data_IF_524993103760
#
_entry.id   IF_524993103760
#
_cell.length_a   1.000
_cell.length_b   1.000
_cell.length_c   1.000
_cell.angle_alpha   90.00
_cell.angle_beta   90.00
_cell.angle_gamma   90.00
#
_symmetry.space_group_name_H-M   'P 1'
#
loop_
_entity.id
_entity.type
_entity.pdbx_description
1 polymer ?
#
# COMPACT_ATOMS: atom_id res chain seq x y z
N UNK A 1 11.29 54.95 -0.24
CA UNK A 1 12.13 54.62 0.81
C UNK A 1 11.66 55.13 1.83
N UNK A 2 10.50 54.64 2.82
CA UNK A 2 9.73 54.89 4.27
C UNK A 2 10.68 53.81 4.90
N UNK A 3 10.67 54.90 6.19
CA UNK A 3 10.78 54.18 7.56
C UNK A 3 11.50 55.53 8.51
N UNK A 4 10.60 56.12 9.88
CA UNK A 4 9.93 54.79 10.69
C UNK A 4 9.29 55.58 12.22
N UNK A 5 8.73 55.11 12.27
CA UNK A 5 7.85 55.88 13.95
C UNK A 5 7.59 54.44 14.54
N UNK A 6 7.51 54.52 15.91
CA UNK A 6 7.53 55.34 17.04
C UNK A 6 7.63 54.67 18.36
N UNK A 7 7.70 55.29 19.60
CA UNK A 7 7.31 55.06 20.60
C UNK A 7 8.78 54.71 21.75
N UNK A 8 8.24 55.21 22.97
CA UNK A 8 9.19 55.39 24.54
C UNK A 8 8.54 55.25 25.59
N UNK A 9 9.34 55.18 26.50
CA UNK A 9 9.06 55.99 27.94
C UNK A 9 10.10 55.48 29.32
N UNK A 10 10.82 56.59 29.39
CA UNK A 10 10.55 57.00 30.88
C UNK A 10 11.06 56.26 32.36
N UNK A 11 12.27 56.50 32.92
CA UNK A 11 12.75 56.22 34.70
C UNK A 11 12.17 56.81 35.06
N UNK A 12 12.05 57.36 37.13
CA UNK A 12 12.76 56.61 38.12
C UNK A 12 12.10 56.05 39.43
N UNK A 13 12.28 55.32 40.32
CA UNK A 13 13.00 56.17 41.86
C UNK A 13 13.04 54.93 42.64
N UNK A 14 14.20 55.82 43.57
CA UNK A 14 14.72 54.49 44.86
C UNK A 14 14.10 55.07 45.55
N UNK A 15 13.95 53.95 46.38
CA UNK A 15 12.96 54.13 48.29
C UNK A 15 13.90 53.22 48.81
N UNK A 16 14.40 53.60 50.43
CA UNK A 16 15.25 52.45 51.18
C UNK A 16 13.94 52.33 51.93
N UNK A 17 14.22 51.08 52.59
CA UNK A 17 13.65 50.77 53.90
C UNK A 17 13.90 49.53 54.62
N UNK A 18 14.04 49.67 55.56
CA UNK A 18 15.08 48.52 57.09
C UNK A 18 14.18 47.57 56.90
N UNK A 19 15.27 46.30 57.03
CA UNK A 19 15.17 45.26 58.59
C UNK A 19 14.30 45.26 59.38
N UNK A 20 13.06 44.23 58.94
CA UNK A 20 12.10 43.70 59.93
C UNK A 20 11.94 42.18 59.60
N UNK A 21 12.83 41.01 60.42
CA UNK A 21 12.54 39.51 60.21
C UNK A 21 10.79 39.49 60.56
N UNK A 22 9.89 39.22 59.76
CA UNK A 22 8.68 38.24 60.34
C UNK A 22 8.69 37.14 59.75
N UNK A 23 9.03 35.59 60.50
CA UNK A 23 8.45 34.69 60.39
C UNK A 23 7.09 34.47 59.97
N UNK A 24 6.93 33.78 58.92
CA UNK A 24 5.93 33.97 58.05
C UNK A 24 5.87 32.21 57.71
N UNK A 25 4.94 31.59 58.50
CA UNK A 25 5.10 30.05 58.41
C UNK A 25 3.85 30.02 56.70
N UNK A 26 4.59 29.09 56.22
CA UNK A 26 4.44 28.95 54.64
C UNK A 26 3.60 27.45 54.95
N UNK A 27 2.01 27.83 54.83
CA UNK A 27 0.71 26.96 54.40
C UNK A 27 1.11 26.45 53.29
N UNK A 28 2.44 24.99 53.33
CA UNK A 28 1.84 23.94 51.97
C UNK A 28 0.54 23.81 51.42
N UNK A 29 -0.62 24.07 51.11
CA UNK A 29 -1.27 23.17 50.61
C UNK A 29 -0.79 22.54 49.90
N UNK A 30 -1.07 21.10 49.90
CA UNK A 30 -0.95 20.06 49.17
C UNK A 30 -2.11 19.76 48.14
N UNK A 31 -1.69 20.76 46.95
CA UNK A 31 -2.71 20.12 45.81
C UNK A 31 -2.37 18.67 45.53
N UNK A 32 -3.18 18.00 46.22
CA UNK A 32 -3.58 16.56 45.23
C UNK A 32 -3.71 16.39 44.02
N UNK A 33 -2.69 16.95 42.90
CA UNK A 33 -2.54 16.54 41.77
C UNK A 33 -3.44 15.23 41.58
N UNK A 34 -4.43 14.70 41.37
CA UNK A 34 -4.82 12.92 41.14
C UNK A 34 -3.27 12.60 40.63
N UNK A 35 -2.45 11.78 40.87
CA UNK A 35 -1.61 10.61 40.22
C UNK A 35 -2.73 9.63 40.15
N UNK A 36 -3.21 9.62 38.89
CA UNK A 36 -3.43 8.66 38.73
C UNK A 36 -2.77 7.83 38.86
N UNK A 37 -2.49 6.51 39.42
CA UNK A 37 -1.67 5.58 40.18
C UNK A 37 -2.02 4.88 38.65
N UNK A 38 -1.06 4.91 37.82
CA UNK A 38 -0.53 3.60 36.99
C UNK A 38 -0.35 2.36 37.70
N UNK A 39 -1.54 1.85 38.52
CA UNK A 39 -1.07 0.69 38.58
C UNK A 39 -0.50 -0.21 37.22
N UNK A 40 0.81 -0.53 37.62
CA UNK A 40 1.51 -0.94 36.44
C UNK A 40 0.63 -2.27 36.63
N UNK A 41 0.17 -2.56 35.72
CA UNK A 41 -0.58 -4.02 35.13
C UNK A 41 0.60 -5.00 34.76
N UNK A 42 1.09 -6.04 35.15
CA UNK A 42 2.34 -6.87 34.39
C UNK A 42 2.10 -6.61 33.16
N UNK A 43 3.08 -6.88 32.22
CA UNK A 43 2.30 -7.57 30.99
C UNK A 43 2.11 -8.62 30.87
N UNK A 44 0.86 -9.48 30.23
CA UNK A 44 0.63 -10.87 29.91
C UNK A 44 0.14 -11.03 28.74
N UNK A 45 1.07 -11.90 28.70
CA UNK A 45 1.34 -12.77 26.99
C UNK A 45 0.74 -14.34 27.36
N UNK A 46 -0.21 -14.73 26.76
CA UNK A 46 -1.44 -15.66 26.42
C UNK A 46 -1.34 -16.74 25.34
N UNK A 47 -1.44 -17.89 25.09
CA UNK A 47 -2.56 -18.34 24.03
C UNK A 47 -3.90 -18.65 24.53
N UNK A 48 -4.57 -18.44 23.40
CA UNK A 48 -5.72 -18.83 23.29
C UNK A 48 -5.76 -20.76 22.96
N UNK A 49 -6.80 -21.35 24.33
CA UNK A 49 -6.53 -22.43 24.72
C UNK A 49 -8.20 -23.22 24.36
N UNK A 50 -9.39 -22.18 23.97
CA UNK A 50 -10.52 -22.78 23.85
C UNK A 50 -10.75 -22.84 22.16
N UNK A 51 -11.24 -24.26 22.05
CA UNK A 51 -11.45 -24.86 20.56
C UNK A 51 -12.70 -24.05 19.74
N UNK A 52 -13.70 -23.38 20.91
CA UNK A 52 -14.65 -22.80 20.48
C UNK A 52 -14.96 -21.24 20.67
N UNK A 53 -15.40 -20.62 19.91
CA UNK A 53 -15.39 -19.26 19.97
C UNK A 53 -15.88 -18.56 21.43
N UNK A 54 -15.57 -17.33 21.80
CA UNK A 54 -15.15 -17.32 23.08
C UNK A 54 -15.23 -15.60 23.79
N UNK A 55 -15.23 -15.01 24.99
CA UNK A 55 -14.80 -13.61 25.06
C UNK A 55 -13.48 -13.73 25.55
N UNK A 56 -12.72 -12.58 25.04
CA UNK A 56 -11.49 -12.05 25.34
C UNK A 56 -11.30 -12.01 26.78
N UNK A 57 -12.34 -11.75 27.85
CA UNK A 57 -11.92 -11.07 28.78
C UNK A 57 -12.41 -12.01 29.82
N UNK A 58 -12.78 -13.15 29.39
CA UNK A 58 -12.85 -14.61 30.02
C UNK A 58 -11.38 -15.26 30.22
N UNK A 59 -10.46 -15.17 30.92
CA UNK A 59 -9.29 -15.92 31.35
C UNK A 59 -9.99 -17.21 31.03
N UNK A 60 -10.12 -18.13 31.23
CA UNK A 60 -10.10 -19.42 31.31
C UNK A 60 -9.60 -19.59 29.56
N UNK A 61 -10.16 -19.04 28.50
CA UNK A 61 -10.22 -18.99 27.14
C UNK A 61 -8.81 -18.60 27.04
N UNK A 62 -7.72 -18.85 28.07
CA UNK A 62 -6.56 -17.96 28.18
C UNK A 62 -5.59 -19.00 28.54
N UNK A 63 -4.37 -19.36 28.14
CA UNK A 63 -3.19 -20.28 29.08
C UNK A 63 -3.08 -19.50 30.15
N UNK A 64 -3.02 -18.53 30.38
CA UNK A 64 -2.80 -17.24 31.47
C UNK A 64 -3.37 -17.16 32.69
N UNK A 65 -4.86 -18.06 32.59
CA UNK A 65 -5.88 -18.23 33.41
C UNK A 65 -5.46 -18.00 34.87
N UNK A 66 -6.13 -17.10 35.67
CA UNK A 66 -7.43 -16.76 35.12
C UNK A 66 -7.10 -14.97 34.32
N UNK A 67 -6.04 -14.99 34.12
CA UNK A 67 -5.64 -13.51 33.37
C UNK A 67 -6.02 -13.63 31.66
N UNK A 68 -5.89 -12.87 30.96
CA UNK A 68 -5.86 -12.41 29.64
C UNK A 68 -4.76 -11.80 29.18
N UNK A 69 -4.24 -11.75 28.14
CA UNK A 69 -3.35 -10.75 27.16
C UNK A 69 -4.14 -9.61 27.29
N UNK A 70 -3.23 -8.69 28.33
CA UNK A 70 -2.87 -6.86 27.65
C UNK A 70 -1.69 -6.49 28.34
N UNK A 71 -1.87 -5.40 28.71
CA UNK A 71 -0.40 -4.61 29.28
C UNK A 71 1.23 -4.79 28.41
N UNK A 72 0.47 -4.82 27.18
CA UNK A 72 1.80 -4.74 25.92
C UNK A 72 2.56 -5.88 25.85
N UNK A 73 1.06 -7.31 26.25
CA UNK A 73 1.62 -8.66 26.25
C UNK A 73 1.58 -9.22 24.80
N UNK A 74 1.52 -10.50 24.53
CA UNK A 74 1.63 -10.89 23.06
C UNK A 74 0.28 -12.47 23.29
N UNK A 75 -0.83 -11.63 22.36
CA UNK A 75 -1.76 -13.05 22.40
C UNK A 75 -1.50 -13.57 21.04
N UNK A 76 -1.36 -15.04 21.56
CA UNK A 76 -1.40 -16.42 20.40
C UNK A 76 -2.63 -16.94 20.61
N UNK A 77 -2.79 -17.11 19.25
CA UNK A 77 -3.71 -18.12 18.36
C UNK A 77 -2.99 -19.21 18.07
N UNK A 78 -3.20 -20.64 18.53
CA UNK A 78 -2.70 -21.72 18.16
C UNK A 78 -3.32 -22.69 17.99
N UNK A 79 -3.01 -24.31 17.77
CA UNK A 79 -3.86 -25.48 17.64
C UNK A 79 -3.90 -25.85 19.09
N UNK A 80 -5.28 -25.41 19.65
CA UNK A 80 -5.86 -26.01 21.09
C UNK A 80 -6.52 -27.88 20.33
N UNK A 81 -6.31 -28.77 21.31
CA UNK A 81 -7.24 -29.74 21.37
C UNK A 81 -8.47 -29.81 20.56
N UNK A 82 -8.96 -30.35 19.70
CA UNK A 82 -10.45 -30.11 19.60
C UNK A 82 -10.64 -28.81 18.33
N UNK A 83 -9.82 -27.99 17.96
CA UNK A 83 -9.89 -27.04 16.99
C UNK A 83 -10.34 -28.00 15.53
N UNK A 84 -11.80 -27.71 15.32
CA UNK A 84 -11.81 -28.36 13.94
C UNK A 84 -12.86 -26.83 13.51
N UNK A 85 -12.98 -26.18 13.82
CA UNK A 85 -13.94 -24.82 12.87
C UNK A 85 -13.22 -23.57 13.05
N UNK A 86 -13.42 -22.85 12.65
CA UNK A 86 -12.92 -21.23 12.50
C UNK A 86 -13.79 -20.29 13.78
N UNK A 87 -13.17 -20.27 15.01
CA UNK A 87 -13.53 -19.94 16.32
C UNK A 87 -13.60 -18.19 16.05
N UNK A 88 -14.63 -17.79 16.66
CA UNK A 88 -14.62 -15.91 16.59
C UNK A 88 -14.09 -15.56 18.58
N UNK A 89 -13.42 -15.21 18.23
CA UNK A 89 -12.77 -14.84 19.78
C UNK A 89 -13.17 -13.16 19.46
N UNK A 90 -13.97 -12.61 20.46
CA UNK A 90 -14.97 -11.65 20.49
C UNK A 90 -13.90 -10.65 21.50
N UNK A 91 -13.76 -9.69 21.11
CA UNK A 91 -12.74 -8.67 22.42
C UNK A 91 -14.33 -7.73 22.49
N UNK A 92 -14.33 -7.69 24.05
CA UNK A 92 -15.19 -7.46 24.80
C UNK A 92 -15.03 -6.49 25.81
N UNK A 93 -13.54 -6.30 25.86
CA UNK A 93 -12.93 -4.90 26.52
C UNK A 93 -13.29 -3.90 25.21
N UNK A 94 -12.96 -2.22 25.94
CA UNK A 94 -13.08 -1.10 25.43
C UNK A 94 -11.97 -0.99 24.77
N UNK A 95 -10.85 -1.37 25.24
CA UNK A 95 -9.27 -1.46 24.70
C UNK A 95 -8.63 -2.00 25.83
N UNK A 96 -7.64 -3.04 24.61
CA UNK A 96 -6.36 -3.58 25.35
C UNK A 96 -5.27 -2.82 24.73
N UNK A 97 -4.08 -3.61 25.48
CA UNK A 97 -2.60 -3.02 24.88
C UNK A 97 -1.67 -4.12 24.71
N UNK A 98 -1.66 -4.59 23.35
CA UNK A 98 -0.50 -5.41 23.01
C UNK A 98 0.99 -5.28 22.78
N UNK A 99 1.67 -6.10 22.81
CA UNK A 99 2.65 -5.56 21.86
C UNK A 99 3.07 -6.35 20.35
N UNK A 100 1.96 -7.14 20.28
CA UNK A 100 2.03 -7.89 19.54
C UNK A 100 0.65 -9.31 19.12
N UNK A 101 0.44 -9.73 17.97
CA UNK A 101 -0.30 -10.57 17.46
C UNK A 101 0.17 -12.06 17.08
N UNK A 102 -0.10 -12.96 17.46
CA UNK A 102 1.08 -14.37 17.04
C UNK A 102 -0.55 -15.33 16.37
N UNK A 103 -0.05 -15.72 15.29
CA UNK A 103 -1.09 -16.80 14.12
C UNK A 103 -0.61 -17.84 13.96
N UNK A 104 -0.43 -18.72 14.75
CA UNK A 104 -0.08 -20.10 14.60
C UNK A 104 -0.74 -21.44 13.77
N UNK A 105 -1.81 -21.18 13.24
CA UNK A 105 -3.43 -22.22 13.46
C UNK A 105 -3.01 -22.85 11.86
N UNK A 106 -3.48 -23.93 11.59
CA UNK A 106 -3.67 -24.17 10.04
C UNK A 106 -5.63 -23.91 9.62
N UNK A 107 -6.07 -23.66 10.77
CA UNK A 107 -7.74 -23.17 11.13
C UNK A 107 -7.38 -21.83 11.35
N UNK A 108 -8.46 -21.20 10.64
CA UNK A 108 -8.83 -19.40 10.54
C UNK A 108 -9.28 -19.09 11.95
N UNK A 109 -8.64 -18.22 12.47
CA UNK A 109 -9.22 -17.26 13.88
C UNK A 109 -9.62 -15.86 13.20
N UNK A 110 -10.82 -15.76 14.09
CA UNK A 110 -11.45 -14.22 13.04
C UNK A 110 -11.62 -13.90 15.48
N UNK A 111 -10.59 -12.88 15.06
CA UNK A 111 -10.41 -11.76 15.93
C UNK A 111 -11.80 -10.72 15.56
N UNK A 112 -12.79 -10.42 16.95
CA UNK A 112 -13.82 -9.50 15.78
C UNK A 112 -14.53 -8.90 17.62
N UNK A 113 -14.78 -7.32 17.20
CA UNK A 113 -15.29 -6.34 17.95
C UNK A 113 -16.61 -7.34 18.75
N UNK A 114 -16.69 -7.23 19.84
CA UNK A 114 -18.58 -7.27 20.72
C UNK A 114 -19.16 -6.05 20.61
N UNK A 115 -18.85 -4.98 20.25
CA UNK A 115 -19.39 -3.71 20.49
C UNK A 115 -18.10 -2.57 19.23
N UNK A 116 -19.06 -2.05 18.66
CA UNK A 116 -18.19 -0.90 17.63
C UNK A 116 -16.82 0.07 18.46
N UNK A 117 -16.67 -0.28 19.67
CA UNK A 117 -15.97 0.63 20.17
C UNK A 117 -14.69 0.21 20.43
N UNK A 118 -14.52 -1.11 20.85
CA UNK A 118 -13.16 -2.27 20.83
C UNK A 118 -12.32 -2.13 20.16
N UNK A 119 -10.90 -1.86 20.63
CA UNK A 119 -9.68 -1.42 19.95
C UNK A 119 -8.98 -2.54 20.60
N UNK A 120 -7.80 -2.55 19.81
CA UNK A 120 -6.67 -3.00 20.44
C UNK A 120 -5.48 -2.06 19.94
N UNK A 121 -4.73 -1.48 20.76
CA UNK A 121 -3.38 -0.62 20.87
C UNK A 121 -2.58 -1.89 20.76
N UNK A 122 -1.65 -1.55 19.87
CA UNK A 122 -0.37 -1.91 19.52
C UNK A 122 0.63 -0.77 19.99
N UNK A 123 1.39 -1.55 20.97
CA UNK A 123 2.76 -0.67 21.58
C UNK A 123 3.77 -1.48 21.49
N UNK A 124 4.81 -0.75 21.49
CA UNK A 124 6.38 -1.59 21.39
C UNK A 124 6.56 -2.08 19.47
N UNK A 125 6.82 -3.01 19.69
CA UNK A 125 7.36 -3.59 18.29
C UNK A 125 5.80 -3.65 17.39
N UNK A 126 4.95 -3.67 17.78
CA UNK A 126 4.01 -3.84 17.03
C UNK A 126 3.56 -4.84 16.00
N UNK A 127 3.78 -6.02 16.47
CA UNK A 127 3.91 -7.22 15.38
C UNK A 127 2.92 -8.05 15.38
N UNK A 128 2.39 -8.23 14.23
CA UNK A 128 1.29 -9.23 13.84
C UNK A 128 1.85 -10.26 13.22
N UNK A 129 2.40 -11.23 14.21
CA UNK A 129 3.37 -12.43 13.01
C UNK A 129 1.85 -13.74 12.85
N UNK A 130 1.83 -13.98 11.70
CA UNK A 130 1.13 -14.99 10.93
C UNK A 130 2.07 -16.24 10.19
N UNK A 131 2.04 -16.97 11.42
CA UNK A 131 3.11 -18.45 10.99
C UNK A 131 2.91 -19.23 9.87
N UNK A 132 1.58 -19.55 9.68
CA UNK A 132 0.87 -20.34 8.63
C UNK A 132 -0.31 -19.79 8.29
N UNK A 133 -0.90 -20.50 7.19
CA UNK A 133 -2.02 -20.01 6.57
C UNK A 133 -2.91 -21.27 6.48
N UNK A 134 -4.24 -20.58 6.86
CA UNK A 134 -5.27 -22.01 6.83
C UNK A 134 -4.80 -22.84 5.51
N UNK A 135 -5.20 -24.35 6.18
CA UNK A 135 -4.78 -25.31 4.70
C UNK A 135 -5.77 -25.27 3.74
N UNK A 136 -4.94 -24.79 2.58
CA UNK A 136 -5.56 -24.58 1.16
C UNK A 136 -6.11 -23.61 0.54
N UNK A 137 -5.41 -22.44 1.33
CA UNK A 137 -5.39 -21.35 0.93
C UNK A 137 -4.22 -20.59 0.52
N UNK A 138 -3.65 -19.52 -0.76
CA UNK A 138 -4.11 -18.44 -1.07
C UNK A 138 -5.05 -17.82 -1.54
N UNK A 139 -6.15 -19.10 -2.01
CA UNK A 139 -7.21 -19.16 -3.13
C UNK A 139 -8.50 -18.75 -2.65
N UNK A 140 -8.65 -18.81 -1.40
CA UNK A 140 -10.35 -18.56 -0.65
C UNK A 140 -10.27 -17.13 -0.38
N UNK A 141 -10.98 -16.04 -0.91
CA UNK A 141 -11.25 -14.78 -0.09
C UNK A 141 -12.62 -14.48 0.74
N UNK A 142 -12.61 -13.99 1.74
CA UNK A 142 -11.07 -13.62 2.35
C UNK A 142 -10.05 -14.51 3.09
N UNK A 143 -8.95 -14.65 2.15
CA UNK A 143 -7.68 -15.95 2.87
C UNK A 143 -7.55 -15.48 3.77
N UNK A 144 -7.07 -16.26 4.87
CA UNK A 144 -6.33 -16.22 6.35
C UNK A 144 -7.16 -16.01 7.34
N UNK A 145 -6.27 -15.64 8.63
CA UNK A 145 -6.45 -15.03 9.70
C UNK A 145 -7.98 -13.80 9.87
N UNK A 146 -8.48 -13.82 10.50
CA UNK A 146 -8.96 -12.49 10.63
C UNK A 146 -8.84 -11.65 11.62
N UNK A 147 -8.31 -10.45 11.41
CA UNK A 147 -8.78 -8.71 12.14
C UNK A 147 -9.65 -7.96 12.07
N UNK A 148 -10.96 -8.22 12.84
CA UNK A 148 -12.47 -7.29 12.39
C UNK A 148 -12.22 -6.39 13.78
N UNK A 149 -10.94 -6.35 14.25
CA UNK A 149 -11.28 -5.10 15.35
C UNK A 149 -9.83 -4.12 14.91
N UNK A 150 -10.42 -2.72 15.19
CA UNK A 150 -9.53 -1.33 15.08
C UNK A 150 -8.21 -1.63 15.86
N UNK A 151 -6.86 -1.51 15.06
CA UNK A 151 -5.46 -1.25 15.40
C UNK A 151 -5.57 0.15 15.67
N UNK A 152 -5.30 0.29 16.96
CA UNK A 152 -4.84 1.72 17.41
C UNK A 152 -2.76 1.83 17.60
N UNK A 153 -2.59 2.65 17.86
CA UNK A 153 -0.96 2.76 18.23
C UNK A 153 0.03 3.90 17.29
N UNK A 154 1.27 4.18 18.19
CA UNK A 154 1.80 5.14 18.08
C UNK A 154 2.85 4.16 16.71
N UNK A 155 3.35 3.47 16.80
CA UNK A 155 4.35 2.73 16.47
C UNK A 155 4.44 2.15 14.70
N UNK A 156 3.03 2.23 14.47
CA UNK A 156 2.42 1.44 13.06
C UNK A 156 1.94 -0.12 13.30
N UNK A 157 2.47 -0.76 12.18
CA UNK A 157 1.90 -1.93 12.07
C UNK A 157 2.84 -2.82 11.63
N UNK A 158 3.31 -4.01 11.76
CA UNK A 158 4.40 -4.88 11.19
C UNK A 158 3.57 -6.60 10.86
N UNK A 159 3.55 -6.41 9.45
CA UNK A 159 2.72 -8.01 9.36
C UNK A 159 4.22 -8.60 8.73
N UNK A 160 4.01 -9.90 9.73
CA UNK A 160 5.41 -11.32 9.41
C UNK A 160 5.28 -12.19 9.19
N UNK A 161 5.36 -13.24 8.71
CA UNK A 161 5.46 -14.92 9.01
C UNK A 161 4.42 -14.87 7.51
N UNK A 162 4.61 -16.31 7.30
CA UNK A 162 4.03 -17.03 6.08
C UNK A 162 2.63 -16.62 5.49
N UNK A 163 2.09 -16.68 6.68
CA UNK A 163 0.69 -17.06 6.28
C UNK A 163 0.05 -15.84 5.86
N UNK A 164 -1.57 -15.76 5.57
CA UNK A 164 -2.42 -14.93 5.48
C UNK A 164 -3.59 -13.99 6.82
N UNK A 165 -3.13 -12.67 6.10
CA UNK A 165 -3.83 -12.01 7.48
C UNK A 165 -4.79 -11.10 6.51
N UNK A 166 -6.43 -11.01 6.78
CA UNK A 166 -7.22 -10.03 6.63
C UNK A 166 -7.47 -8.99 7.48
N UNK A 167 -7.13 -7.78 7.10
CA UNK A 167 -7.93 -6.78 7.82
C UNK A 167 -9.12 -5.95 7.33
N UNK A 168 -10.46 -6.54 8.72
CA UNK A 168 -11.63 -6.10 7.85
C UNK A 168 -12.08 -4.74 8.46
N UNK A 169 -11.46 -4.07 8.97
CA UNK A 169 -11.89 -3.10 9.47
C UNK A 169 -10.73 -1.89 9.33
N UNK A 170 -10.83 -0.76 9.66
CA UNK A 170 -10.27 0.48 9.10
C UNK A 170 -9.61 0.80 10.76
N UNK A 171 -8.02 0.75 10.45
CA UNK A 171 -7.13 0.93 11.45
C UNK A 171 -6.96 2.36 11.87
N UNK A 172 -6.23 2.87 12.90
CA UNK A 172 -6.46 4.26 13.26
C UNK A 172 -4.65 4.57 13.64
N UNK A 173 -3.93 3.15 14.03
CA UNK A 173 -2.46 3.42 14.13
C UNK A 173 -1.81 4.86 13.15
N UNK A 174 -0.69 5.67 13.89
CA UNK A 174 0.07 6.21 13.67
C UNK A 174 0.97 6.77 12.59
N UNK A 175 1.78 5.00 13.12
CA UNK A 175 2.88 4.52 12.57
C UNK A 175 2.46 4.23 10.79
N UNK A 176 3.53 4.21 10.72
CA UNK A 176 3.64 2.78 8.79
C UNK A 176 3.05 1.29 9.00
N UNK A 177 2.58 0.83 8.04
CA UNK A 177 2.39 -0.70 7.86
C UNK A 177 3.45 -1.17 7.30
N UNK A 178 4.29 -2.17 7.71
CA UNK A 178 4.95 -2.87 7.23
C UNK A 178 4.62 -4.10 7.06
N UNK A 179 4.73 -4.78 5.92
CA UNK A 179 4.55 -5.80 5.29
C UNK A 179 5.89 -6.84 4.72
N UNK A 180 6.40 -7.58 5.67
CA UNK A 180 7.55 -8.36 5.65
C UNK A 180 7.36 -9.66 5.40
N UNK A 181 6.46 -10.44 5.24
CA UNK A 181 6.17 -11.73 4.90
C UNK A 181 4.71 -12.13 4.60
N UNK A 182 4.47 -12.96 3.79
CA UNK A 182 3.38 -14.18 3.40
C UNK A 182 2.11 -12.72 2.80
N UNK A 183 0.69 -12.61 3.17
CA UNK A 183 -0.15 -12.04 2.38
C UNK A 183 -0.80 -10.83 3.99
N UNK A 184 -0.76 -9.64 3.30
CA UNK A 184 -1.70 -8.38 3.93
C UNK A 184 -3.20 -8.76 3.30
N UNK A 185 -4.04 -8.76 3.73
CA UNK A 185 -5.32 -8.59 2.05
C UNK A 185 -6.15 -7.90 3.17
N UNK A 186 -6.63 -6.88 2.27
CA UNK A 186 -7.75 -5.58 2.78
C UNK A 186 -9.46 -5.65 1.43
N UNK A 187 -10.18 -5.11 2.32
CA UNK A 187 -10.94 -4.15 1.11
C UNK A 187 -11.54 -3.91 0.90
N UNK A 188 -10.61 -2.40 1.61
CA UNK A 188 -10.86 -0.74 1.65
C UNK A 188 -9.53 -0.10 2.59
N UNK A 189 -9.11 0.82 2.36
CA UNK A 189 -8.43 1.67 2.82
C UNK A 189 -7.95 1.73 4.56
N UNK A 190 -7.36 0.38 5.19
CA UNK A 190 -7.33 0.12 6.18
C UNK A 190 -5.61 0.42 6.96
N UNK A 191 -4.82 1.05 6.38
CA UNK A 191 -3.95 1.59 6.65
C UNK A 191 -3.20 2.34 7.81
N UNK A 192 -4.35 2.77 8.56
CA UNK A 192 -4.01 3.77 10.04
C UNK A 192 -4.13 5.08 9.51
N UNK A 193 -3.05 5.96 9.76
CA UNK A 193 -2.98 7.39 9.59
C UNK A 193 -2.80 7.44 7.68
N UNK A 194 -3.69 8.36 7.70
CA UNK A 194 -3.33 9.09 5.79
C UNK A 194 -2.13 9.44 5.38
N UNK A 195 -1.16 9.90 6.33
CA UNK A 195 0.48 10.44 5.44
C UNK A 195 1.04 9.07 6.05
N UNK A 196 0.82 8.01 6.78
CA UNK A 196 1.72 6.98 6.82
C UNK A 196 2.21 6.21 5.68
N UNK A 197 3.29 6.01 5.61
CA UNK A 197 3.72 4.99 4.52
C UNK A 197 3.13 3.51 4.51
N UNK A 198 3.09 3.04 3.62
CA UNK A 198 2.84 1.42 3.23
C UNK A 198 4.59 0.93 2.56
N UNK A 199 5.15 0.05 3.45
CA UNK A 199 6.23 -0.73 2.85
C UNK A 199 6.01 -2.17 2.55
N UNK A 200 5.97 -2.50 1.37
CA UNK A 200 6.29 -3.98 1.42
C UNK A 200 7.78 -4.56 0.56
N UNK A 201 7.88 -6.14 1.85
CA UNK A 201 9.41 -6.19 1.45
C UNK A 201 8.79 -8.06 1.25
N UNK A 202 9.55 -7.99 0.67
CA UNK A 202 9.21 -9.78 -0.34
C UNK A 202 8.19 -10.28 0.12
N UNK A 203 6.63 -9.85 0.05
CA UNK A 203 5.73 -10.08 0.37
C UNK A 203 4.15 -10.06 -0.75
N UNK A 204 3.23 -9.84 -0.14
CA UNK A 204 2.12 -9.98 -0.85
C UNK A 204 0.74 -8.44 -0.09
N UNK A 205 0.92 -7.39 -0.97
CA UNK A 205 -0.77 -7.25 -0.39
C UNK A 205 -2.03 -7.18 -1.31
N UNK A 206 -2.98 -7.82 -0.88
CA UNK A 206 -3.96 -8.06 -1.53
C UNK A 206 -5.05 -7.62 -1.39
N UNK A 207 -5.75 -7.01 -2.70
CA UNK A 207 -7.39 -5.99 -2.70
C UNK A 207 -8.17 -7.28 -2.67
N UNK A 208 -9.56 -7.20 -1.85
CA UNK A 208 -10.33 -7.93 -2.56
C UNK A 208 -11.76 -7.36 -1.64
N UNK A 209 -12.74 -7.76 -2.37
CA UNK A 209 -14.22 -7.10 -2.35
C UNK A 209 -14.24 -5.73 -2.85
N UNK A 210 -14.26 -4.96 -2.50
CA UNK A 210 -14.33 -3.56 -3.11
C UNK A 210 -12.91 -2.81 -3.36
N UNK A 211 -12.06 -3.38 -3.25
CA UNK A 211 -11.04 -3.03 -3.77
C UNK A 211 -9.93 -2.23 -2.61
N UNK A 212 -8.65 -1.00 -3.06
CA UNK A 212 -8.09 -0.75 -2.04
C UNK A 212 -8.23 0.90 -2.71
N UNK A 213 -7.74 1.58 -2.66
CA UNK A 213 -7.89 3.12 -2.49
C UNK A 213 -7.37 3.87 -1.78
N UNK A 214 -5.89 4.32 -2.16
CA UNK A 214 -4.93 5.08 -0.96
C UNK A 214 -4.05 6.16 -1.67
N UNK A 215 -4.04 7.79 -0.81
CA UNK A 215 -2.92 8.24 -1.20
C UNK A 215 -1.73 8.15 -0.34
N UNK A 216 -1.51 7.21 0.26
CA UNK A 216 -0.22 6.66 0.77
C UNK A 216 1.11 6.27 -0.14
N UNK A 217 2.39 6.81 0.19
CA UNK A 217 3.40 6.38 -0.51
C UNK A 217 3.36 4.82 -0.09
N UNK A 218 3.73 3.75 -1.29
CA UNK A 218 4.49 2.90 -1.31
C UNK A 218 5.76 2.58 -1.58
N UNK A 219 6.44 2.01 -0.60
CA UNK A 219 7.72 1.50 -1.02
C UNK A 219 7.90 -0.23 -1.04
N UNK A 220 8.33 -0.35 -2.27
CA UNK A 220 8.47 -1.45 -2.77
C UNK A 220 10.12 -2.04 -2.52
N UNK A 221 10.23 -3.18 -1.31
CA UNK A 221 11.62 -3.19 -1.69
C UNK A 221 11.98 -5.32 -1.89
N UNK A 222 12.61 -5.98 -2.14
CA UNK A 222 12.42 -7.37 -2.27
C UNK A 222 11.95 -7.69 -3.48
N UNK A 223 11.18 -8.97 -4.03
CA UNK A 223 10.35 -9.48 -4.50
C UNK A 223 9.03 -9.28 -3.67
N UNK A 224 8.41 -8.14 -4.30
CA UNK A 224 7.19 -7.86 -3.43
C UNK A 224 5.75 -8.15 -4.82
N UNK A 225 4.25 -8.28 -4.44
CA UNK A 225 3.42 -8.62 -5.09
C UNK A 225 2.59 -7.71 -4.51
N UNK A 226 1.90 -6.71 -5.84
CA UNK A 226 -0.06 -6.00 -5.58
C UNK A 226 -0.47 -7.29 -6.33
N UNK A 227 -1.30 -7.83 -5.73
CA UNK A 227 -2.81 -8.59 -6.10
C UNK A 227 -4.14 -8.06 -6.28
N UNK A 228 -3.98 -7.53 -7.18
CA UNK A 228 -5.18 -6.73 -7.44
C UNK A 228 -6.59 -8.05 -7.76
N UNK A 229 -6.87 -8.67 -6.59
CA UNK A 229 -8.26 -9.78 -7.01
C UNK A 229 -9.65 -8.91 -7.01
N UNK A 230 -9.40 -7.51 -6.84
CA UNK A 230 -10.41 -6.48 -6.96
C UNK A 230 -9.53 -4.79 -7.27
N UNK A 231 -10.12 -3.95 -7.65
CA UNK A 231 -9.31 -3.00 -8.20
C UNK A 231 -8.13 -2.31 -7.26
N UNK A 232 -7.23 -1.67 -7.57
CA UNK A 232 -6.35 -0.75 -6.83
C UNK A 232 -5.93 0.43 -7.54
N UNK A 233 -6.42 1.76 -6.54
CA UNK A 233 -6.35 2.78 -7.13
C UNK A 233 -5.12 3.64 -5.70
N UNK A 234 -4.16 3.59 -6.54
CA UNK A 234 -2.89 4.22 -5.61
C UNK A 234 -2.34 5.39 -6.19
N UNK A 235 -3.25 6.54 -5.25
CA UNK A 235 -2.70 8.14 -5.64
C UNK A 235 -1.75 8.45 -4.74
N UNK A 236 -0.65 7.65 -4.09
CA UNK A 236 0.22 8.11 -3.79
C UNK A 236 1.39 7.62 -4.43
N UNK A 237 2.50 7.83 -4.48
CA UNK A 237 3.58 7.23 -5.32
C UNK A 237 3.98 5.86 -4.81
N UNK A 238 4.66 5.40 -6.20
CA UNK A 238 5.52 4.28 -5.49
C UNK A 238 7.21 4.62 -5.42
N UNK A 239 7.83 4.18 -4.51
CA UNK A 239 9.40 4.04 -4.32
C UNK A 239 10.33 2.75 -4.04
N UNK A 240 11.32 2.81 -4.11
CA UNK A 240 12.16 1.78 -3.98
C UNK A 240 12.50 0.98 -4.89
N UNK A 241 13.11 -0.01 -5.37
CA UNK A 241 13.92 -0.86 -5.37
C UNK A 241 13.54 -1.88 -6.47
N UNK A 242 12.80 -2.80 -5.22
CA UNK A 242 12.73 -4.42 -5.26
C UNK A 242 12.09 -4.27 -7.03
N UNK A 243 11.63 -5.84 -6.80
CA UNK A 243 10.91 -6.22 -8.17
C UNK A 243 9.22 -6.28 -8.09
N UNK A 244 8.83 -5.58 -8.40
CA UNK A 244 6.99 -5.12 -8.46
C UNK A 244 6.83 -6.26 -8.99
N UNK A 245 5.66 -7.34 -8.87
CA UNK A 245 4.80 -8.46 -9.44
C UNK A 245 3.53 -7.71 -9.51
N UNK A 246 3.10 -7.20 -10.49
CA UNK A 246 1.56 -7.13 -10.23
C UNK A 246 0.58 -8.33 -10.93
N UNK A 247 -0.27 -8.61 -10.22
CA UNK A 247 -1.45 -10.05 -10.44
C UNK A 247 -3.46 -9.76 -9.83
N UNK A 248 -4.13 -10.50 -10.10
CA UNK A 248 -5.31 -10.57 -9.51
C UNK A 248 -6.07 -9.77 -10.64
N UNK A 249 -5.68 -10.36 -12.02
CA UNK A 249 -6.65 -9.59 -13.10
C UNK A 249 -7.64 -8.12 -12.86
N UNK A 250 -7.78 -7.93 -11.56
CA UNK A 250 -8.39 -6.37 -11.75
C UNK A 250 -8.05 -5.33 -12.08
N UNK A 251 -6.05 -5.41 -11.64
CA UNK A 251 -5.51 -3.99 -12.21
C UNK A 251 -5.21 -2.71 -11.21
N UNK A 252 -4.54 -2.44 -11.82
CA UNK A 252 -3.61 -1.06 -10.61
C UNK A 252 -3.63 0.04 -11.36
N UNK A 253 -4.22 1.05 -10.65
CA UNK A 253 -4.17 2.49 -11.07
C UNK A 253 -3.01 3.39 -10.50
N UNK A 254 -2.13 3.92 -11.31
CA UNK A 254 -1.15 5.08 -10.41
C UNK A 254 -1.50 6.00 -10.86
N UNK A 255 -2.16 6.85 -9.67
CA UNK A 255 -2.25 8.57 -9.96
C UNK A 255 -1.26 10.09 -9.66
N UNK A 256 0.09 9.13 -9.08
CA UNK A 256 1.24 9.95 -8.82
C UNK A 256 2.29 9.79 -9.34
N UNK A 257 3.38 10.27 -9.55
CA UNK A 257 4.60 10.26 -10.09
C UNK A 257 4.74 9.31 -8.99
N UNK A 258 5.78 8.42 -9.76
CA UNK A 258 6.81 7.51 -8.76
C UNK A 258 8.12 7.51 -9.14
N UNK A 259 9.47 7.75 -7.82
CA UNK A 259 10.21 7.25 -7.99
C UNK A 259 10.77 6.44 -7.94
N UNK A 260 10.33 5.10 -7.91
CA UNK A 260 10.72 3.43 -8.59
C UNK A 260 11.49 3.29 -9.33
N UNK A 261 12.61 2.41 -9.00
CA UNK A 261 13.68 2.51 -10.03
C UNK A 261 13.27 0.92 -10.13
N UNK A 262 13.07 0.14 -9.93
CA UNK A 262 13.33 -1.79 -9.52
C UNK A 262 12.31 -2.22 -11.00
N UNK A 263 12.30 -3.50 -11.31
CA UNK A 263 11.24 -3.93 -12.44
C UNK A 263 10.13 -4.01 -12.29
N UNK A 264 9.27 -4.09 -13.05
CA UNK A 264 7.94 -4.32 -12.98
C UNK A 264 7.19 -5.54 -13.93
N UNK A 265 6.92 -6.64 -13.55
CA UNK A 265 6.20 -7.73 -13.81
C UNK A 265 4.75 -7.76 -13.42
N UNK A 266 3.93 -7.41 -14.71
CA UNK A 266 2.73 -7.46 -15.08
C UNK A 266 2.22 -8.66 -15.34
N UNK A 267 1.94 -9.44 -14.13
CA UNK A 267 1.71 -11.05 -14.36
C UNK A 267 0.29 -11.29 -14.92
N UNK A 268 -0.81 -10.70 -14.78
CA UNK A 268 -2.20 -10.77 -15.01
C UNK A 268 -3.02 -9.62 -14.88
N UNK A 269 -3.86 -8.90 -15.82
CA UNK A 269 -4.36 -7.91 -15.00
C UNK A 269 -4.11 -6.60 -15.94
N UNK A 270 -4.34 -5.20 -15.20
CA UNK A 270 -4.01 -4.53 -15.93
C UNK A 270 -3.12 -3.42 -15.23
N UNK A 271 -2.20 -2.72 -16.02
CA UNK A 271 -1.50 -1.20 -15.29
C UNK A 271 -1.80 -0.24 -15.97
N UNK A 272 -2.38 0.94 -15.17
CA UNK A 272 -2.91 2.26 -15.65
C UNK A 272 -2.04 3.17 -14.86
N UNK A 273 -1.07 4.62 -15.94
CA UNK A 273 -0.72 5.30 -15.52
C UNK A 273 -1.76 6.37 -15.61
N UNK A 274 -2.30 7.21 -14.86
CA UNK A 274 -3.15 8.09 -15.23
C UNK A 274 -3.42 9.33 -14.28
N UNK A 275 -3.89 10.70 -14.71
CA UNK A 275 -3.75 12.01 -14.04
C UNK A 275 -2.27 12.44 -14.07
N UNK A 276 -1.36 12.12 -12.95
CA UNK A 276 0.56 12.26 -12.61
C UNK A 276 0.88 10.94 -12.54
N UNK A 277 0.06 10.12 -12.55
CA UNK A 277 1.42 8.41 -12.61
C UNK A 277 1.98 8.44 -13.46
N UNK A 278 3.25 8.16 -13.27
CA UNK A 278 4.39 7.95 -14.15
C UNK A 278 5.55 7.01 -13.40
N UNK A 279 6.18 6.79 -14.43
CA UNK A 279 7.39 5.59 -13.83
C UNK A 279 8.50 5.79 -14.67
N UNK A 280 9.11 7.43 -14.41
CA UNK A 280 10.27 7.39 -15.56
C UNK A 280 11.78 6.92 -15.22
N UNK A 281 11.77 6.12 -14.35
CA UNK A 281 13.02 5.64 -13.71
C UNK A 281 13.07 4.13 -13.68
N UNK A 282 11.79 3.68 -13.95
CA UNK A 282 11.65 1.79 -13.83
C UNK A 282 12.52 0.98 -14.97
N UNK A 283 13.13 0.13 -14.18
CA UNK A 283 14.48 -0.78 -15.14
C UNK A 283 13.93 -1.44 -16.49
N UNK A 284 13.11 -2.13 -15.69
CA UNK A 284 12.07 -2.98 -17.00
C UNK A 284 10.85 -2.86 -16.64
N UNK A 285 9.84 -3.27 -18.04
CA UNK A 285 8.45 -3.85 -17.12
C UNK A 285 8.33 -5.43 -18.47
N UNK A 286 8.22 -6.38 -17.90
CA UNK A 286 7.56 -7.89 -18.44
C UNK A 286 6.09 -7.58 -18.40
N UNK A 287 5.39 -7.67 -19.07
CA UNK A 287 4.06 -8.25 -19.17
C UNK A 287 3.03 -8.48 -20.01
N UNK A 288 2.54 -9.60 -19.24
CA UNK A 288 1.21 -10.35 -19.80
C UNK A 288 -0.16 -10.04 -19.74
N UNK A 289 -0.66 -8.70 -19.19
CA UNK A 289 -1.51 -7.42 -19.27
C UNK A 289 -1.69 -6.90 -19.50
N UNK A 290 -2.29 -5.94 -19.64
CA UNK A 290 -2.78 -4.63 -20.80
C UNK A 290 -1.48 -3.50 -19.61
N UNK A 291 -1.22 -2.34 -20.43
CA UNK A 291 -0.87 -1.51 -20.08
C UNK A 291 -1.21 -0.32 -20.82
N UNK A 292 -1.79 0.50 -20.28
CA UNK A 292 -2.25 2.12 -20.30
C UNK A 292 -1.74 3.31 -20.00
N UNK A 293 -1.12 4.18 -20.69
CA UNK A 293 -0.83 5.44 -20.22
C UNK A 293 -2.10 6.57 -21.02
N UNK A 294 -2.86 6.65 -19.67
CA UNK A 294 -3.93 7.43 -19.83
C UNK A 294 -3.63 8.87 -19.50
N UNK A 295 -3.52 9.39 -20.82
CA UNK A 295 -3.68 11.10 -20.86
C UNK A 295 -4.69 12.01 -20.68
N UNK A 296 -5.76 11.26 -20.70
CA UNK A 296 -6.96 11.71 -20.50
C UNK A 296 -7.49 12.81 -19.41
N UNK A 297 -6.66 12.55 -18.40
CA UNK A 297 -6.56 13.23 -17.17
C UNK A 297 -5.13 13.86 -16.74
N UNK A 298 -4.82 14.93 -16.31
CA UNK A 298 -3.51 15.18 -15.95
C UNK A 298 -2.58 15.82 -16.90
N UNK A 299 -2.54 15.52 -18.51
CA UNK A 299 -2.00 15.84 -19.45
C UNK A 299 -0.20 15.26 -19.21
N UNK A 300 0.22 14.68 -18.70
CA UNK A 300 1.29 14.01 -18.62
C UNK A 300 2.15 13.72 -19.76
N UNK A 301 3.11 14.34 -20.24
CA UNK A 301 3.65 14.10 -22.16
C UNK A 301 4.68 12.87 -21.98
N UNK A 302 5.10 12.38 -20.92
CA UNK A 302 6.03 11.21 -20.81
C UNK A 302 5.80 10.25 -19.25
N UNK A 303 5.27 9.70 -19.12
CA UNK A 303 4.48 8.33 -18.57
C UNK A 303 5.76 6.84 -18.16
N UNK A 304 6.45 6.48 -19.20
CA UNK A 304 7.38 5.32 -19.01
C UNK A 304 8.70 6.09 -18.77
N UNK A 305 9.38 5.43 -18.94
CA UNK A 305 11.28 6.27 -18.85
C UNK A 305 11.50 5.81 -20.31
N UNK A 306 12.43 7.19 -21.37
CA UNK A 306 12.52 6.85 -22.78
C UNK A 306 13.49 5.43 -22.48
N UNK A 307 14.42 4.98 -21.48
CA UNK A 307 14.98 3.66 -21.71
C UNK A 307 14.19 2.43 -20.85
N UNK A 308 13.60 2.30 -20.82
CA UNK A 308 12.80 1.25 -20.11
C UNK A 308 12.50 0.12 -20.99
N UNK A 309 13.21 -0.85 -20.92
CA UNK A 309 13.16 -1.90 -21.51
C UNK A 309 11.69 -2.30 -21.12
N UNK A 310 11.05 -2.93 -22.59
CA UNK A 310 9.95 -3.37 -22.42
C UNK A 310 9.54 -4.84 -23.06
N UNK A 311 8.87 -5.79 -22.40
CA UNK A 311 8.81 -7.51 -22.77
C UNK A 311 6.95 -7.78 -23.26
N UNK A 312 6.59 -8.08 -23.66
CA UNK A 312 5.68 -8.29 -24.27
C UNK A 312 4.83 -9.29 -24.51
N UNK A 313 4.23 -10.26 -23.38
CA UNK A 313 4.27 -11.80 -23.38
C UNK A 313 2.66 -11.86 -24.14
N UNK A 314 1.99 -11.61 -25.26
CA UNK A 314 0.48 -11.38 -25.29
C UNK A 314 0.11 -10.25 -24.82
N UNK A 315 1.00 -9.37 -24.45
CA UNK A 315 -0.09 -8.26 -23.90
C UNK A 315 -0.48 -7.26 -24.81
N UNK A 316 -1.41 -6.33 -23.77
CA UNK A 316 -1.27 -4.71 -24.25
C UNK A 316 -0.39 -3.45 -24.24
N UNK A 317 -0.18 -2.36 -24.98
CA UNK A 317 0.13 -1.55 -24.52
C UNK A 317 -0.74 -0.39 -25.47
N UNK A 318 -1.17 0.42 -24.48
CA UNK A 318 -2.14 1.44 -25.25
C UNK A 318 -1.50 3.35 -24.79
N UNK A 319 -1.38 3.87 -25.31
CA UNK A 319 -1.41 5.30 -24.87
C UNK A 319 -2.57 6.24 -25.79
N UNK A 320 -3.52 6.74 -24.68
CA UNK A 320 -4.34 7.93 -25.38
C UNK A 320 -4.04 9.05 -24.72
N UNK A 321 -4.62 10.02 -25.47
CA UNK A 321 -4.39 11.18 -25.78
C UNK A 321 -5.03 12.26 -24.53
N UNK A 322 -4.79 13.51 -24.81
CA UNK A 322 -5.73 14.52 -24.43
C UNK A 322 -6.39 15.51 -24.90
N UNK A 323 -7.20 16.32 -24.60
CA UNK A 323 -7.30 17.55 -25.41
C UNK A 323 -6.85 18.75 -24.60
N UNK A 324 -5.53 19.17 -25.87
CA UNK A 324 -5.04 20.97 -25.58
C UNK A 324 -3.93 20.56 -26.72
N UNK A 325 -2.88 19.62 -26.72
CA UNK A 325 -1.54 19.39 -27.17
C UNK A 325 -1.19 18.16 -27.67
N UNK A 326 -0.57 17.99 -28.57
CA UNK A 326 -0.04 16.69 -29.61
C UNK A 326 0.85 16.13 -28.18
N UNK A 327 0.43 14.68 -28.20
CA UNK A 327 1.15 13.91 -27.47
C UNK A 327 2.60 12.88 -27.77
N UNK A 328 3.90 12.98 -27.22
CA UNK A 328 4.68 11.97 -27.67
C UNK A 328 5.56 11.42 -26.40
N UNK A 329 4.90 10.03 -26.50
CA UNK A 329 5.66 9.10 -25.28
C UNK A 329 6.93 8.39 -25.97
N UNK A 330 7.79 8.10 -25.53
CA UNK A 330 9.12 7.03 -25.71
C UNK A 330 9.57 6.69 -25.20
N UNK A 331 9.69 5.31 -25.31
CA UNK A 331 9.99 3.59 -24.89
C UNK A 331 11.06 3.10 -25.27
N UNK A 332 11.98 2.39 -24.31
CA UNK A 332 12.79 1.95 -24.59
C UNK A 332 12.72 0.15 -25.43
N UNK A 333 13.74 -0.38 -25.25
CA UNK A 333 13.66 -1.48 -26.65
C UNK A 333 12.26 -2.62 -26.08
N UNK A 334 11.55 -2.63 -27.06
CA UNK A 334 10.27 -3.63 -27.03
C UNK A 334 10.76 -4.97 -27.92
N UNK A 335 11.00 -5.99 -26.69
CA UNK A 335 10.60 -7.18 -27.17
C UNK A 335 9.17 -8.04 -27.02
N UNK A 336 8.95 -8.46 -28.13
CA UNK A 336 7.28 -9.24 -28.29
C UNK A 336 8.20 -10.78 -28.46
N UNK A 337 7.36 -11.30 -26.86
CA UNK A 337 7.68 -13.10 -27.06
C UNK A 337 6.28 -13.64 -26.86
N UNK A 338 6.21 -14.62 -27.61
CA UNK A 338 5.25 -15.10 -27.73
C UNK A 338 3.64 -14.86 -28.22
N UNK A 339 2.85 -15.35 -28.36
CA UNK A 339 1.54 -15.10 -28.43
C UNK A 339 1.00 -13.31 -29.14
N UNK A 340 0.40 -13.14 -29.36
CA UNK A 340 -0.01 -11.90 -29.64
C UNK A 340 -0.29 -10.52 -29.12
N UNK A 341 0.55 -9.86 -29.39
CA UNK A 341 -0.15 -8.41 -28.41
C UNK A 341 -0.07 -7.16 -29.29
N UNK A 342 -0.81 -6.41 -28.76
CA UNK A 342 -1.48 -4.92 -29.41
C UNK A 342 -0.54 -3.85 -28.95
N UNK A 343 -0.14 -2.82 -29.70
CA UNK A 343 0.31 -1.71 -29.26
C UNK A 343 -0.40 -0.90 -30.35
N UNK A 344 -1.20 0.36 -29.64
CA UNK A 344 -2.24 1.44 -29.56
C UNK A 344 -1.63 2.55 -29.41
N UNK A 345 -1.85 3.94 -30.21
CA UNK A 345 -1.99 5.42 -29.87
C UNK A 345 -3.17 5.62 -30.37
N UNK A 346 -4.10 5.99 -29.45
CA UNK A 346 -4.92 6.82 -29.61
C UNK A 346 -5.49 8.26 -29.31
N UNK A 347 -5.58 9.07 -30.45
CA UNK A 347 -5.91 10.33 -29.76
C UNK A 347 -6.78 10.35 -28.93
N UNK A 348 -7.11 11.82 -28.44
CA UNK A 348 -8.21 12.24 -27.71
C UNK A 348 -9.34 13.18 -28.52
N UNK A 349 -8.82 13.97 -28.96
CA UNK A 349 -9.73 14.88 -30.05
C UNK A 349 -9.09 15.19 -31.80
N UNK A 350 -10.09 15.40 -32.20
CA UNK A 350 -9.86 16.10 -33.69
C UNK A 350 -8.76 16.69 -33.87
N UNK A 351 -8.08 17.62 -33.03
CA UNK A 351 -6.91 18.18 -33.45
C UNK A 351 -5.11 17.66 -32.45
N UNK A 352 -5.79 16.66 -31.76
CA UNK A 352 -4.23 16.11 -31.54
C UNK A 352 -3.55 15.05 -32.45
N UNK A 353 -2.44 15.09 -32.55
CA UNK A 353 -1.41 14.16 -32.67
C UNK A 353 -0.76 13.36 -31.43
N UNK A 354 -0.74 11.70 -31.61
CA UNK A 354 -0.19 10.77 -30.41
C UNK A 354 0.86 10.03 -30.82
N UNK A 355 1.94 10.59 -30.55
CA UNK A 355 3.17 9.80 -30.82
C UNK A 355 3.40 8.84 -29.96
N UNK A 356 3.77 7.42 -29.80
CA UNK A 356 4.52 6.58 -29.09
C UNK A 356 5.36 6.04 -30.19
N UNK A 357 6.61 6.33 -29.55
CA UNK A 357 8.00 6.10 -30.17
C UNK A 357 8.65 4.65 -29.15
N UNK A 358 9.38 3.51 -29.95
CA UNK A 358 9.63 2.27 -29.05
C UNK A 358 11.50 2.49 -30.00
N UNK A 359 12.24 2.79 -28.95
CA UNK A 359 13.82 2.27 -29.63
C UNK A 359 14.20 1.39 -30.52
N UNK A 360 13.72 0.08 -30.61
CA UNK A 360 13.66 -1.21 -31.59
C UNK A 360 12.73 -1.97 -30.92
N UNK A 361 12.23 -2.70 -31.79
CA UNK A 361 10.81 -3.85 -31.67
C UNK A 361 11.59 -5.16 -32.21
N UNK A 362 11.72 -5.82 -31.27
CA UNK A 362 12.22 -7.25 -31.62
C UNK A 362 11.32 -8.44 -31.37
N UNK A 363 10.92 -9.59 -32.24
CA UNK A 363 10.18 -10.78 -31.43
C UNK A 363 10.85 -12.19 -31.99
N UNK A 364 10.44 -12.60 -30.79
CA UNK A 364 11.01 -13.67 -30.29
C UNK A 364 10.04 -14.99 -30.19
N UNK A 365 10.07 -16.10 -29.84
CA UNK A 365 9.05 -16.92 -29.81
C UNK A 365 7.92 -17.51 -30.62
N UNK A 366 7.95 -16.79 -31.92
CA UNK A 366 6.92 -16.65 -32.84
C UNK A 366 5.88 -15.67 -32.68
N UNK A 367 6.49 -14.68 -31.49
CA UNK A 367 5.07 -13.31 -31.33
C UNK A 367 4.45 -13.07 -32.81
N UNK A 368 3.15 -12.40 -32.31
CA UNK A 368 2.82 -11.24 -33.52
C UNK A 368 2.49 -9.80 -32.98
N UNK A 369 2.82 -9.32 -33.49
CA UNK A 369 2.17 -7.56 -32.74
C UNK A 369 1.36 -6.86 -34.18
N UNK A 370 0.32 -6.28 -33.52
CA UNK A 370 -0.61 -5.45 -34.34
C UNK A 370 -0.56 -4.25 -33.39
N UNK A 371 0.07 -3.32 -34.92
CA UNK A 371 0.33 -2.08 -34.40
C UNK A 371 -1.16 -1.09 -35.12
N UNK A 372 -1.89 -0.40 -33.59
CA UNK A 372 -3.64 0.45 -33.70
C UNK A 372 -3.42 1.89 -33.52
N UNK A 373 -3.79 2.20 -34.11
CA UNK A 373 -4.10 4.18 -34.07
C UNK A 373 -5.42 4.68 -34.99
N UNK A 374 -5.76 5.78 -34.74
CA UNK A 374 -6.65 6.29 -35.56
C UNK A 374 -5.72 7.24 -36.70
N UNK A 375 -5.92 6.69 -37.76
CA UNK A 375 -5.12 7.47 -39.41
C UNK A 375 -3.99 6.98 -39.14
N UNK A 376 -3.62 5.81 -38.97
CA UNK A 376 -1.99 5.24 -38.79
C UNK A 376 -1.10 5.77 -40.13
N UNK A 377 -0.52 5.98 -40.77
CA UNK A 377 0.77 6.08 -41.58
C UNK A 377 0.12 7.43 -42.19
N UNK A 378 -0.81 8.06 -42.07
CA UNK A 378 -0.65 10.05 -42.46
C UNK A 378 0.00 10.72 -41.98
N UNK A 379 0.68 11.74 -42.14
CA UNK A 379 1.49 12.61 -41.41
C UNK A 379 0.52 12.76 -40.00
N UNK A 380 1.86 13.36 -38.80
CA UNK A 380 1.23 13.63 -37.67
C UNK A 380 0.98 14.75 -37.81
N UNK A 381 -0.80 15.01 -37.01
CA UNK A 381 -1.74 15.79 -37.09
C UNK A 381 -2.65 15.52 -36.33
N UNK A 382 -4.04 16.17 -36.66
CA UNK A 382 -5.15 16.07 -35.82
C UNK A 382 -5.77 14.18 -36.13
N UNK A 383 -6.12 13.76 -34.94
CA UNK A 383 -6.65 12.75 -35.26
C UNK A 383 -5.77 11.71 -35.83
N UNK A 384 -4.44 11.53 -35.86
CA UNK A 384 -3.56 10.99 -36.22
C UNK A 384 -2.33 10.27 -34.69
N UNK A 385 -3.03 9.19 -34.86
CA UNK A 385 -1.89 8.55 -34.20
C UNK A 385 -1.19 7.65 -34.53
N UNK A 386 0.40 7.63 -34.36
CA UNK A 386 1.33 7.47 -34.86
C UNK A 386 2.21 6.50 -34.08
N UNK A 387 3.36 5.40 -34.40
CA UNK A 387 3.79 4.92 -33.69
C UNK A 387 5.17 4.17 -34.92
N UNK A 388 6.29 4.78 -33.77
CA UNK A 388 7.49 4.84 -34.73
C UNK A 388 8.53 3.78 -34.21
N UNK A 389 9.01 3.30 -34.67
CA UNK A 389 10.51 2.31 -34.01
C UNK A 389 11.71 3.45 -34.76
N UNK A 390 12.41 3.66 -33.86
CA UNK A 390 13.68 4.82 -34.15
C UNK A 390 14.52 4.18 -34.52
N UNK A 391 14.87 2.73 -34.16
CA UNK A 391 16.06 1.70 -35.15
C UNK A 391 14.99 1.05 -35.78
N UNK A 392 14.87 0.77 -37.17
CA UNK A 392 14.63 0.25 -38.14
C UNK A 392 14.46 -1.41 -37.85
N UNK A 393 13.58 -2.25 -37.93
CA UNK A 393 13.09 -3.49 -37.39
C UNK A 393 14.28 -4.41 -38.78
N UNK A 394 15.19 -5.36 -38.71
CA UNK A 394 15.16 -5.99 -39.78
C UNK A 394 14.11 -6.54 -40.38
N UNK A 395 14.15 -6.04 -41.72
CA UNK A 395 13.24 -6.75 -42.51
C UNK A 395 13.59 -8.36 -42.76
N UNK A 396 12.91 -9.44 -42.24
CA UNK A 396 13.14 -10.82 -42.77
C UNK A 396 11.92 -10.84 -43.80
N UNK A 397 12.46 -10.74 -45.05
CA UNK A 397 11.53 -11.38 -46.22
C UNK A 397 11.64 -10.60 -47.26
N UNK A 398 12.90 -10.55 -48.63
CA UNK A 398 12.27 -10.11 -49.80
C UNK A 398 10.65 -10.67 -50.23
N UNK A 399 10.47 -10.06 -51.08
CA UNK A 399 9.58 -10.38 -52.07
C UNK A 399 7.92 -10.67 -51.59
N UNK A 400 7.76 -9.24 -51.88
CA UNK A 400 5.93 -9.45 -52.20
C UNK A 400 5.37 -7.27 -52.60
N UNK A 401 6.44 -7.22 -53.80
CA UNK A 401 5.71 -6.03 -54.16
C UNK A 401 4.66 -5.50 -54.27
#
# INVERSE_FOLDING_TARGET
MAEGREVGCTKPNRSRRDTRHVLLAAVLGAASLPTAAMHAQAQISASWTSPLSGNWSDGANWSSNPFYPDSGGVATFAVPAGLGQSPIVWLDLPNITLAGIVFDSPIRYIVSTGTASNTITLNGPAILDVVRSNGGSPSLVPAGHTLAVPIAGIAGMTKTGQGALFLGVANTYSGGTRINGGVLAAGQDVFGAAGASISINSATLRSVFNGISTSRQIAISGGSTLEAISPMFLDGPLSGSGTLNIAGGSGVRLSAASSYTGNINLCSGSLMLSVSGSLPNVSSIVSSGSITLDNGAGGSLDRIGNTTALTMRGASLAVTGFVGSDLSETIGDATFSGGVSFVAAQPASATQSVTLSLNSAGRVDHATVFFRGNNLGAAPGGNVGSIRLTTPPALMGGGGA
#
